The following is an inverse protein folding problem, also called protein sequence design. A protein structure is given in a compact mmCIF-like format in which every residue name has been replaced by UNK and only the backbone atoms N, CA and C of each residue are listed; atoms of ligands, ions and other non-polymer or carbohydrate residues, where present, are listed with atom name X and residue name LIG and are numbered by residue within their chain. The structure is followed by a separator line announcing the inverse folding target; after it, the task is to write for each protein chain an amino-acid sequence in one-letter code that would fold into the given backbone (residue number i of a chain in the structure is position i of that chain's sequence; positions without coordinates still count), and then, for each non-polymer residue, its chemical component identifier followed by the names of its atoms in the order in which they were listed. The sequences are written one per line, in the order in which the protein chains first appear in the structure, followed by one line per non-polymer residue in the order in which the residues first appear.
data_IF_063433945893
#
_entry.id   IF_063433945893
#
_cell.length_a   1.000
_cell.length_b   1.000
_cell.length_c   1.000
_cell.angle_alpha   90.00
_cell.angle_beta   90.00
_cell.angle_gamma   90.00
#
_symmetry.space_group_name_H-M   'P 1'
#
loop_
_entity.id
_entity.type
_entity.pdbx_description
1 polymer ?
#
# COMPACT_ATOMS: atom_id res chain seq x y z
N UNK A 1 -7.48 23.86 -4.09
CA UNK A 1 -6.52 22.54 -3.48
C UNK A 1 -7.32 22.17 -1.77
N UNK A 2 -7.60 20.94 -1.78
CA UNK A 2 -8.56 20.78 -0.87
C UNK A 2 -7.18 19.36 -0.12
N UNK A 3 -7.18 20.09 1.39
CA UNK A 3 -6.02 18.83 2.21
C UNK A 3 -7.01 17.66 2.28
N UNK A 4 -6.55 16.56 1.67
CA UNK A 4 -7.83 15.40 2.44
C UNK A 4 -7.17 14.71 3.48
N UNK A 5 -5.50 14.39 3.87
CA UNK A 5 -4.64 13.83 4.29
C UNK A 5 -3.29 14.02 4.35
N UNK A 6 -2.37 13.91 5.19
CA UNK A 6 -0.82 14.19 5.16
C UNK A 6 -0.43 13.52 3.45
N UNK A 7 0.17 14.79 2.84
CA UNK A 7 0.42 14.95 1.58
C UNK A 7 -0.29 14.35 0.42
N UNK A 8 -1.92 14.23 0.78
CA UNK A 8 -3.05 13.57 -0.21
C UNK A 8 -4.05 15.21 -0.01
N UNK A 9 -4.18 15.62 -1.53
CA UNK A 9 -4.89 16.90 -1.87
C UNK A 9 -5.84 16.24 -2.54
N UNK A 10 -7.23 17.40 -2.61
CA UNK A 10 -7.74 17.29 -4.41
C UNK A 10 -7.63 18.50 -5.31
N UNK A 11 -6.83 18.70 -6.18
CA UNK A 11 -6.35 19.47 -7.24
C UNK A 11 -7.08 19.68 -8.43
N UNK A 12 -8.17 20.51 -9.09
CA UNK A 12 -8.24 20.69 -10.40
C UNK A 12 -9.25 19.38 -10.64
N UNK A 13 -9.96 18.20 -9.44
CA UNK A 13 -10.73 16.92 -9.74
C UNK A 13 -9.74 15.87 -9.49
N UNK A 14 -8.56 16.13 -9.60
CA UNK A 14 -7.62 14.90 -9.36
C UNK A 14 -7.23 14.78 -7.99
N UNK A 15 -6.97 13.92 -7.35
CA UNK A 15 -6.58 13.19 -6.42
C UNK A 15 -5.11 13.14 -6.57
N UNK A 16 -4.60 13.65 -5.78
CA UNK A 16 -2.46 13.85 -5.80
C UNK A 16 -2.29 13.85 -4.77
N UNK A 17 -0.78 13.25 -4.41
CA UNK A 17 -0.05 13.18 -3.21
C UNK A 17 1.53 13.87 -3.55
N UNK A 18 2.12 15.04 -2.65
CA UNK A 18 2.62 16.10 -3.07
C UNK A 18 4.02 15.08 -2.86
N UNK A 19 4.90 15.11 -3.80
CA UNK A 19 6.10 14.62 -4.27
C UNK A 19 7.58 15.49 -4.74
N UNK A 20 8.60 14.89 -3.96
CA UNK A 20 9.72 15.31 -5.35
C UNK A 20 10.08 14.17 -6.34
N UNK A 21 9.32 13.24 -6.48
CA UNK A 21 9.67 12.18 -7.46
C UNK A 21 9.20 11.92 -8.77
N UNK A 22 9.55 11.20 -10.11
CA UNK A 22 9.19 11.23 -11.34
C UNK A 22 7.67 10.57 -11.16
N UNK A 23 7.52 9.99 -12.19
CA UNK A 23 6.43 9.52 -12.95
C UNK A 23 6.74 7.74 -12.92
N UNK A 24 6.13 7.08 -12.08
CA UNK A 24 6.10 5.45 -11.89
C UNK A 24 5.65 4.49 -12.49
N UNK A 25 4.26 4.81 -13.12
CA UNK A 25 3.49 4.19 -14.12
C UNK A 25 2.43 4.75 -14.80
N UNK A 26 3.24 5.83 -15.44
CA UNK A 26 2.89 6.86 -16.41
C UNK A 26 1.84 8.23 -16.01
N UNK A 27 1.77 8.42 -14.93
CA UNK A 27 0.63 9.20 -14.45
C UNK A 27 1.41 10.50 -13.97
N UNK A 28 0.48 11.96 -14.26
CA UNK A 28 0.75 12.87 -14.66
C UNK A 28 1.75 13.63 -13.33
N UNK A 29 2.67 14.41 -13.39
CA UNK A 29 3.72 15.07 -12.47
C UNK A 29 3.30 16.46 -12.95
N UNK A 30 3.37 17.15 -11.72
CA UNK A 30 2.92 18.53 -12.28
C UNK A 30 3.14 19.72 -10.61
N UNK A 31 4.22 20.96 -10.70
CA UNK A 31 4.24 21.72 -9.81
C UNK A 31 4.67 20.80 -8.51
N UNK A 32 5.11 19.78 -8.23
CA UNK A 32 5.53 18.88 -7.08
C UNK A 32 4.53 18.40 -6.68
N UNK A 33 3.47 17.57 -7.19
CA UNK A 33 2.81 16.59 -6.96
C UNK A 33 2.55 15.53 -8.29
N UNK A 34 2.32 14.22 -8.03
CA UNK A 34 1.75 13.23 -8.54
C UNK A 34 0.52 12.74 -8.79
N UNK A 35 -0.76 12.72 -9.91
CA UNK A 35 -2.01 12.15 -10.19
C UNK A 35 -1.81 10.83 -9.58
N UNK A 36 -2.90 10.88 -8.49
CA UNK A 36 -3.01 9.54 -8.06
C UNK A 36 -4.16 8.58 -8.69
N UNK A 37 -4.18 7.55 -9.41
CA UNK A 37 -5.00 7.75 -10.43
C UNK A 37 -5.78 6.48 -9.63
N UNK A 38 -7.32 6.82 -8.74
CA UNK A 38 -7.97 5.48 -8.47
C UNK A 38 -8.39 4.46 -8.78
N UNK A 39 -8.27 4.43 -10.34
CA UNK A 39 -8.69 3.00 -11.17
C UNK A 39 -7.60 2.25 -11.25
N UNK A 40 -6.38 2.58 -10.82
CA UNK A 40 -5.52 1.87 -10.57
C UNK A 40 -4.16 1.39 -9.24
N UNK A 41 -5.63 2.44 -8.54
CA UNK A 41 -5.15 1.97 -7.18
C UNK A 41 -6.61 1.99 -6.18
N UNK A 42 -6.65 0.97 -5.06
CA UNK A 42 -7.66 0.59 -4.44
C UNK A 42 -7.97 1.53 -3.76
N UNK A 43 -6.33 2.19 -2.39
CA UNK A 43 -6.27 2.82 -1.71
C UNK A 43 -6.73 4.56 -2.16
N UNK A 44 -6.45 4.72 -3.12
CA UNK A 44 -6.59 6.14 -3.90
C UNK A 44 -8.49 5.92 -4.30
N UNK A 45 -8.78 4.85 -4.47
CA UNK A 45 -10.50 4.65 -4.99
C UNK A 45 -11.41 4.81 -2.99
N UNK A 46 -11.06 4.31 -2.38
CA UNK A 46 -11.18 4.45 -0.53
C UNK A 46 -11.06 5.53 -0.42
N UNK A 47 -9.86 6.35 -0.75
CA UNK A 47 -9.83 7.79 -0.07
C UNK A 47 -10.48 9.00 -0.65
N UNK A 48 -10.80 8.63 -2.37
CA UNK A 48 -12.11 9.55 -2.97
C UNK A 48 -13.40 9.30 -2.58
N UNK A 49 -13.75 7.79 -2.21
CA UNK A 49 -15.30 7.53 -1.47
C UNK A 49 -14.73 7.83 0.04
N UNK A 50 -14.47 8.87 0.54
CA UNK A 50 -14.72 9.46 1.69
C UNK A 50 -14.04 9.05 3.32
N UNK A 51 -13.45 7.60 2.67
CA UNK A 51 -12.27 6.98 3.78
C UNK A 51 -10.96 7.71 3.96
N UNK A 52 -10.75 8.49 5.22
CA UNK A 52 -9.32 8.78 5.81
C UNK A 52 -8.86 8.13 6.58
N UNK A 53 -6.74 7.96 6.06
CA UNK A 53 -6.32 7.51 7.20
C UNK A 53 -5.69 8.46 7.75
N UNK A 54 -5.09 7.85 9.57
CA UNK A 54 -4.59 8.95 10.14
C UNK A 54 -3.14 8.33 9.97
N UNK A 55 -2.79 8.31 8.67
CA UNK A 55 -1.30 7.97 8.85
C UNK A 55 -0.29 9.53 8.51
N UNK A 56 0.68 9.67 9.77
CA UNK A 56 1.95 10.26 9.98
C UNK A 56 3.20 9.66 8.88
N UNK A 57 3.76 11.27 9.07
CA UNK A 57 5.06 11.13 8.51
C UNK A 57 5.77 9.49 8.13
N UNK A 58 6.44 9.97 9.65
CA UNK A 58 7.08 8.87 10.38
C UNK A 58 6.69 7.45 10.90
N UNK A 59 5.79 7.15 9.98
CA UNK A 59 5.12 5.84 10.89
C UNK A 59 5.50 4.38 9.52
N UNK A 60 5.34 3.51 10.10
CA UNK A 60 6.15 2.22 9.78
C UNK A 60 4.91 1.64 9.12
N UNK A 61 4.97 0.93 7.69
CA UNK A 61 3.81 0.36 7.29
C UNK A 61 4.43 -0.98 6.20
N UNK A 62 3.53 -1.81 6.78
CA UNK A 62 4.06 -3.34 6.29
C UNK A 62 2.79 -3.06 5.13
N UNK A 63 2.54 -3.52 3.95
CA UNK A 63 2.73 -3.61 2.70
C UNK A 63 2.56 -4.73 1.79
N UNK A 64 1.23 -5.55 2.47
CA UNK A 64 1.01 -6.81 1.48
C UNK A 64 0.47 -6.98 0.58
N UNK A 65 1.20 -7.70 -0.83
CA UNK A 65 1.17 -7.94 -2.13
C UNK A 65 1.22 -6.49 -3.03
N UNK A 66 2.87 -6.08 -3.29
CA UNK A 66 3.39 -4.67 -3.25
C UNK A 66 2.94 -4.92 -5.12
N UNK A 67 2.78 -5.96 -5.97
CA UNK A 67 2.94 -5.81 -6.51
C UNK A 67 4.24 -5.35 -7.46
N UNK A 68 3.72 -4.39 -8.84
CA UNK A 68 4.82 -3.71 -9.40
C UNK A 68 5.15 -2.16 -8.72
N UNK A 69 4.41 -2.19 -7.41
CA UNK A 69 5.11 -1.08 -6.57
C UNK A 69 3.28 0.72 -6.99
N UNK A 70 2.49 0.39 -7.18
CA UNK A 70 2.09 1.44 -8.00
C UNK A 70 1.28 2.64 -6.41
N UNK A 71 0.23 1.69 -5.53
CA UNK A 71 0.01 1.86 -4.52
C UNK A 71 1.11 2.42 -3.56
N UNK A 72 2.00 1.35 -3.73
CA UNK A 72 3.34 1.62 -2.75
C UNK A 72 3.74 3.21 -2.98
N UNK A 73 3.96 4.03 -4.15
CA UNK A 73 4.78 4.83 -4.76
C UNK A 73 4.38 5.94 -4.13
N UNK A 74 2.68 6.01 -3.55
CA UNK A 74 2.20 7.65 -3.14
C UNK A 74 1.71 6.72 -1.75
N UNK A 75 2.37 5.84 -1.21
CA UNK A 75 1.89 5.62 0.06
C UNK A 75 3.36 5.84 0.64
N UNK A 76 4.29 5.77 -0.22
CA UNK A 76 5.97 6.27 0.16
C UNK A 76 5.84 8.12 0.14
N UNK A 77 5.03 8.82 -0.75
CA UNK A 77 4.83 9.89 -0.79
C UNK A 77 4.17 10.83 0.59
N UNK A 78 3.41 9.87 1.41
CA UNK A 78 2.83 10.08 2.98
C UNK A 78 3.58 10.15 3.75
N UNK A 79 4.06 8.38 3.88
CA UNK A 79 4.93 8.06 5.33
C UNK A 79 6.77 8.98 4.52
N UNK A 80 6.50 9.96 4.43
CA UNK A 80 8.33 10.85 3.87
C UNK A 80 9.09 10.93 4.55
N UNK A 81 8.52 10.11 5.96
CA UNK A 81 9.86 10.14 7.35
C UNK A 81 10.01 8.37 7.93
N UNK A 82 9.02 8.04 7.44
CA UNK A 82 8.72 6.29 7.78
C UNK A 82 9.83 5.67 7.13
N UNK A 83 9.11 4.78 7.57
CA UNK A 83 9.32 3.32 6.06
C UNK A 83 8.44 2.37 5.58
N UNK A 84 8.48 1.89 4.25
CA UNK A 84 7.62 0.53 4.07
C UNK A 84 8.19 -0.18 3.86
N UNK A 85 7.80 -1.16 4.26
CA UNK A 85 8.15 -3.04 4.25
C UNK A 85 7.58 -3.44 2.99
N UNK A 86 7.50 -3.49 1.46
CA UNK A 86 6.97 -3.82 0.55
C UNK A 86 6.86 -5.34 0.25
N UNK A 87 5.65 -6.34 0.26
CA UNK A 87 5.81 -7.50 0.44
C UNK A 87 5.88 -8.21 -1.45
N UNK A 88 6.33 -8.94 -2.00
CA UNK A 88 5.83 -9.42 -2.99
C UNK A 88 6.09 -10.68 -3.39
N UNK A 89 5.77 -11.52 -3.85
CA UNK A 89 6.10 -13.07 -4.34
C UNK A 89 6.63 -13.72 -5.45
N UNK A 90 6.00 -12.93 -6.51
CA UNK A 90 6.58 -12.27 -8.05
C UNK A 90 7.47 -11.51 -8.37
N UNK A 91 8.49 -12.68 -8.61
CA UNK A 91 9.72 -11.70 -9.41
C UNK A 91 9.34 -10.65 -10.57
N UNK A 92 8.43 -10.55 -11.49
CA UNK A 92 7.96 -9.97 -12.65
C UNK A 92 7.72 -9.17 -12.13
N UNK A 93 6.69 -8.58 -11.01
CA UNK A 93 5.85 -7.47 -10.69
C UNK A 93 7.14 -6.81 -9.77
N UNK A 94 7.78 -7.32 -9.18
CA UNK A 94 8.91 -7.10 -8.04
C UNK A 94 10.04 -6.18 -9.07
N UNK A 95 10.47 -6.85 -9.94
CA UNK A 95 11.74 -5.82 -10.62
C UNK A 95 11.48 -4.77 -10.62
N UNK A 96 9.50 -4.19 -11.14
CA UNK A 96 9.27 -2.45 -11.40
C UNK A 96 9.43 -1.97 -9.74
N UNK A 97 9.24 -2.94 -8.80
CA UNK A 97 9.02 -1.99 -7.49
C UNK A 97 10.70 -2.74 -6.91
N UNK A 98 11.59 -3.01 -7.06
CA UNK A 98 13.21 -2.69 -7.02
C UNK A 98 13.62 -1.59 -7.87
N UNK A 99 12.85 -1.20 -8.98
CA UNK A 99 13.50 0.07 -9.61
C UNK A 99 12.94 1.28 -8.49
N UNK A 100 11.34 1.30 -8.46
CA UNK A 100 10.92 1.99 -7.36
C UNK A 100 11.89 2.54 -6.11
N UNK A 101 12.09 1.46 -5.44
CA UNK A 101 12.95 1.40 -4.25
C UNK A 101 14.23 1.82 -4.32
N UNK A 102 14.94 1.58 -5.86
CA UNK A 102 16.50 2.30 -5.71
C UNK A 102 16.09 3.92 -5.48
N UNK A 103 14.34 4.39 -6.32
CA UNK A 103 14.64 5.66 -6.51
C UNK A 103 14.02 6.27 -4.75
N UNK A 104 13.56 5.20 -4.02
CA UNK A 104 12.93 5.85 -2.59
C UNK A 104 13.41 5.11 -1.82
N UNK A 105 14.26 5.99 -0.51
CA UNK A 105 14.79 5.20 0.55
C UNK A 105 14.16 4.54 1.38
N UNK A 106 12.85 5.49 1.12
CA UNK A 106 11.91 4.42 2.91
C UNK A 106 11.13 3.19 2.16
N UNK A 107 11.49 3.11 1.13
CA UNK A 107 10.78 2.08 0.74
C UNK A 107 11.97 0.48 0.68
N UNK A 108 11.65 -0.65 1.65
CA UNK A 108 11.90 -1.73 1.98
C UNK A 108 11.51 -2.91 1.04
N UNK A 109 11.85 -3.19 -0.19
CA UNK A 109 11.38 -4.35 -0.80
C UNK A 109 11.60 -5.24 -0.70
N UNK A 110 10.64 -6.53 -0.11
CA UNK A 110 10.94 -8.22 0.20
C UNK A 110 10.15 -8.90 -1.09
N UNK A 111 10.87 -10.07 -1.52
CA UNK A 111 10.51 -10.73 -2.21
C UNK A 111 10.48 -12.21 -1.24
N UNK A 112 9.09 -12.56 -0.75
CA UNK A 112 9.05 -13.35 -0.03
C UNK A 112 7.26 -13.65 -0.10
N UNK A 113 6.90 -14.72 0.09
CA UNK A 113 5.60 -15.26 0.49
C UNK A 113 4.58 -14.56 1.52
N UNK A 114 4.07 -13.66 1.47
CA UNK A 114 3.15 -13.07 2.84
C UNK A 114 2.83 -14.15 3.70
N UNK A 115 1.94 -15.59 3.26
CA UNK A 115 1.61 -16.34 3.99
C UNK A 115 2.52 -17.29 4.94
N UNK A 116 3.77 -16.52 5.20
CA UNK A 116 4.77 -17.17 5.70
C UNK A 116 5.53 -16.08 6.63
N UNK A 117 4.99 -15.33 7.67
CA UNK A 117 5.24 -13.79 8.05
C UNK A 117 6.76 -14.10 8.60
N UNK A 118 6.97 -15.72 9.09
CA UNK A 118 8.59 -16.39 9.88
C UNK A 118 9.43 -15.77 8.94
N UNK A 119 9.25 -16.20 7.19
CA UNK A 119 10.65 -15.90 6.76
C UNK A 119 11.17 -14.19 6.69
N UNK A 120 10.41 -13.42 6.79
CA UNK A 120 10.95 -11.96 6.80
C UNK A 120 10.88 -11.38 8.13
N UNK A 121 10.47 -12.21 8.93
CA UNK A 121 10.75 -11.67 10.56
C UNK A 121 12.18 -10.85 11.10
N UNK A 122 12.58 -11.36 10.80
CA UNK A 122 14.27 -10.38 11.25
C UNK A 122 14.55 -9.67 10.39
N UNK A 123 13.91 -9.11 9.39
CA UNK A 123 13.98 -7.76 8.59
C UNK A 123 13.08 -7.00 9.06
N UNK A 124 11.49 -7.38 9.16
CA UNK A 124 10.67 -6.50 9.39
C UNK A 124 10.05 -6.26 10.57
N UNK A 125 10.20 -4.71 11.21
CA UNK A 125 10.12 -4.25 12.85
C UNK A 125 8.52 -3.94 13.13
N UNK A 126 8.28 -3.58 14.60
CA UNK A 126 7.02 -3.53 14.61
C UNK A 126 6.46 -2.44 13.81
N UNK A 127 5.04 -2.63 13.56
CA UNK A 127 4.67 -1.64 12.09
C UNK A 127 3.19 -1.05 12.93
N UNK A 128 3.16 0.33 12.39
CA UNK A 128 2.31 1.00 13.02
C UNK A 128 0.43 0.90 12.29
N UNK A 129 0.62 0.35 10.39
CA UNK A 129 -0.15 -0.18 9.67
C UNK A 129 0.20 -0.83 8.97
N UNK A 130 -0.86 -1.76 8.97
CA UNK A 130 -1.07 -3.50 7.80
C UNK A 130 -1.62 -3.39 6.54
N UNK A 131 -1.46 -2.60 5.52
CA UNK A 131 -2.10 -2.29 3.84
C UNK A 131 -1.88 -3.98 3.55
N UNK A 132 -3.04 -4.63 3.13
CA UNK A 132 -3.06 -5.66 2.78
C UNK A 132 -4.32 -5.22 1.23
N UNK A 133 -3.24 -5.89 -0.07
CA UNK A 133 -4.05 -5.74 -1.56
C UNK A 133 -3.64 -7.46 -1.99
N UNK A 134 -3.82 -8.54 -1.22
CA UNK A 134 -3.87 -9.64 -2.19
C UNK A 134 -5.39 -10.40 -2.26
N UNK A 135 -5.35 -11.20 -3.60
CA UNK A 135 -6.35 -11.54 -4.03
C UNK A 135 -6.28 -12.99 -3.82
N UNK A 136 -6.61 -13.78 -2.80
CA UNK A 136 -6.31 -15.66 -2.69
C UNK A 136 -7.34 -15.52 -1.47
N UNK A 137 -7.90 -16.98 -1.51
CA UNK A 137 -8.75 -17.09 -0.54
C UNK A 137 -8.24 -17.48 0.83
N UNK A 138 -7.57 -17.79 1.04
CA UNK A 138 -6.65 -17.51 2.66
C UNK A 138 -6.19 -15.82 3.09
N UNK A 139 -6.90 -14.56 2.45
CA UNK A 139 -6.13 -13.42 2.66
C UNK A 139 -6.16 -13.06 4.05
N UNK A 140 -7.53 -13.69 4.60
CA UNK A 140 -7.34 -13.41 6.14
C UNK A 140 -6.47 -14.26 7.37
N UNK A 141 -5.83 -15.36 6.73
CA UNK A 141 -5.21 -15.66 7.35
C UNK A 141 -4.17 -15.47 7.68
N UNK A 142 -3.75 -14.69 6.18
CA UNK A 142 -2.71 -14.08 6.00
C UNK A 142 -2.70 -12.76 6.92
N UNK A 143 -3.64 -11.90 6.68
CA UNK A 143 -3.61 -11.10 7.42
C UNK A 143 -3.15 -10.74 9.15
N UNK A 144 -3.82 -11.84 9.94
CA UNK A 144 -3.93 -12.19 11.02
C UNK A 144 -2.22 -12.72 11.29
N UNK A 145 -1.71 -13.67 10.62
CA UNK A 145 -0.57 -14.08 10.83
C UNK A 145 0.94 -13.12 10.79
N UNK A 146 0.31 -12.01 9.63
CA UNK A 146 1.28 -11.02 9.21
C UNK A 146 0.63 -9.76 10.79
N UNK A 147 -0.21 -9.61 11.48
CA UNK A 147 -0.78 -8.92 11.90
C UNK A 147 -0.12 -9.59 13.53
N UNK A 148 -0.20 -10.64 13.90
CA UNK A 148 0.25 -11.17 15.04
C UNK A 148 1.85 -10.85 15.01
N UNK A 149 2.39 -11.32 14.07
CA UNK A 149 4.06 -10.78 14.12
C UNK A 149 4.48 -9.61 13.66
N UNK A 150 3.62 -8.70 13.20
CA UNK A 150 4.41 -7.14 13.43
C UNK A 150 3.65 -5.81 13.80
N UNK A 151 2.06 -5.94 13.97
CA UNK A 151 1.26 -5.23 14.33
C UNK A 151 1.49 -4.57 15.41
N UNK A 152 1.63 -3.32 15.78
CA UNK A 152 1.97 -3.03 17.08
C UNK A 152 0.31 -2.76 17.80
N UNK A 153 0.47 -2.55 19.14
CA UNK A 153 -0.88 -3.05 19.90
C UNK A 153 -1.41 -1.30 19.38
N UNK A 154 -2.67 -1.47 19.12
CA UNK A 154 -3.42 -0.09 18.57
C UNK A 154 -3.03 0.07 17.42
N UNK A 155 -2.40 -0.87 16.60
CA UNK A 155 -1.89 -0.17 15.02
C UNK A 155 -3.43 -0.69 14.32
N UNK A 156 -3.37 0.01 12.86
CA UNK A 156 -4.07 0.13 12.16
C UNK A 156 -3.90 -1.30 11.18
N UNK A 157 -5.08 -1.59 10.69
CA UNK A 157 -4.91 -3.02 9.58
C UNK A 157 -6.34 -2.01 8.23
N UNK A 158 -5.78 -2.41 6.93
CA UNK A 158 -6.63 -2.17 5.90
C UNK A 158 -6.97 -3.25 4.84
N UNK A 159 -7.35 -4.06 4.66
CA UNK A 159 -7.58 -5.28 3.51
C UNK A 159 -8.59 -4.74 2.54
N UNK A 160 -8.20 -4.96 1.16
CA UNK A 160 -8.82 -4.89 0.26
C UNK A 160 -9.34 -6.67 -0.46
N UNK A 161 -10.37 -6.56 0.14
CA UNK A 161 -11.42 -7.72 -0.14
C UNK A 161 -12.08 -7.51 -1.60
N UNK A 162 -11.52 -8.31 -2.47
CA UNK A 162 -12.58 -8.79 -3.85
C UNK A 162 -13.32 -9.74 -3.33
N UNK A 163 -14.88 -9.83 -3.47
CA UNK A 163 -15.90 -10.80 -2.95
C UNK A 163 -15.15 -12.13 -3.88
N UNK A 164 -15.24 -11.85 -5.38
CA UNK A 164 -14.92 -13.36 -6.30
C UNK A 164 -13.49 -14.09 -6.15
N UNK A 165 -12.72 -13.54 -5.15
CA UNK A 165 -11.32 -14.18 -4.58
C UNK A 165 -11.88 -15.07 -3.16
N UNK A 166 -13.10 -15.09 -3.13
CA UNK A 166 -13.23 -16.30 -1.47
C UNK A 166 -14.47 -16.60 -1.86
N UNK A 167 -15.49 -16.17 -3.13
CA UNK A 167 -16.31 -17.40 -3.44
C UNK A 167 -16.36 -16.59 -4.94
N UNK A 168 -16.35 -17.36 -5.97
CA UNK A 168 -16.59 -17.29 -7.42
C UNK A 168 -17.98 -17.56 -7.33
N UNK A 169 -18.36 -18.03 -6.69
CA UNK A 169 -20.27 -18.28 -6.96
C UNK A 169 -21.18 -18.16 -6.32
N UNK A 170 -20.66 -17.42 -5.07
CA UNK A 170 -21.46 -16.65 -4.50
C UNK A 170 -21.73 -15.04 -4.85
N UNK A 171 -22.98 -14.34 -4.19
CA UNK A 171 -23.03 -12.96 -4.31
C UNK A 171 -22.18 -12.07 -3.49
N UNK A 172 -21.89 -11.15 -3.92
CA UNK A 172 -20.35 -10.04 -2.96
C UNK A 172 -21.04 -9.46 -1.99
N UNK A 173 -22.50 -9.63 -1.60
CA UNK A 173 -23.31 -8.71 -0.38
C UNK A 173 -23.19 -10.43 0.90
N UNK A 174 -23.23 -11.08 0.16
CA UNK A 174 -22.97 -12.55 1.06
C UNK A 174 -21.69 -12.91 1.53
N UNK A 175 -20.71 -12.66 1.08
CA UNK A 175 -19.34 -12.88 1.24
C UNK A 175 -18.30 -11.51 2.17
#
# INVERSE_FOLDING_TARGET
MKELMRNVYLKDGLLVTKSRYGSHYGEKVFDGFREWIPWRSKLAAMILKGHRLRLKGDEKVLYLGAASGTTVSHLADIVDEGVIYAVEYAAKPFEKLLELARERENIIPLLFDASKPWKYSGIVEKVDLIYQDIAQKNQIEILESNAEFFLKAEGEVIIMVKARSIDSTADPEVV
#
